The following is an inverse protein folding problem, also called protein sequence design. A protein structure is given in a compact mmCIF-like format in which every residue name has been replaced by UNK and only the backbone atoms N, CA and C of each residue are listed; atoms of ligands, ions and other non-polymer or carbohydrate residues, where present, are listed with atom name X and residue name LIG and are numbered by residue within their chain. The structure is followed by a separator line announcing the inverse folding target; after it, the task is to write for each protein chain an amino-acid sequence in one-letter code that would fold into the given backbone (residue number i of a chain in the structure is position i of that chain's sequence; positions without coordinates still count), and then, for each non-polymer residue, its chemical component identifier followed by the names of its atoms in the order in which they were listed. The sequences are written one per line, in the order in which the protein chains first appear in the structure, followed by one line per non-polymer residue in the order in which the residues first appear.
data_IF_596928749696
#
_entry.id   IF_596928749696
#
_cell.length_a   1.000
_cell.length_b   1.000
_cell.length_c   1.000
_cell.angle_alpha   90.00
_cell.angle_beta   90.00
_cell.angle_gamma   90.00
#
_symmetry.space_group_name_H-M   'P 1'
#
loop_
_entity.id
_entity.type
_entity.pdbx_description
1 polymer ?
#
# COMPACT_ATOMS: atom_id res chain seq x y z
N UNK A 1 30.21 -21.46 6.39
CA UNK A 1 30.00 -20.24 6.38
C UNK A 1 30.97 -19.48 4.93
N UNK A 2 30.09 -19.95 3.92
CA UNK A 2 30.78 -19.75 2.33
C UNK A 2 31.20 -17.95 2.07
N UNK A 3 31.90 -17.30 1.64
CA UNK A 3 32.53 -15.82 2.03
C UNK A 3 31.34 -15.38 0.88
N UNK A 4 30.86 -15.20 0.86
CA UNK A 4 30.23 -14.55 -0.55
C UNK A 4 30.82 -12.80 -0.89
N UNK A 5 31.19 -12.77 -1.76
CA UNK A 5 32.11 -11.90 -2.32
C UNK A 5 31.10 -10.76 -2.66
N UNK A 6 29.75 -10.41 -2.02
CA UNK A 6 29.01 -9.38 -2.63
C UNK A 6 29.15 -7.91 -2.58
N UNK A 7 28.83 -6.88 -3.02
CA UNK A 7 29.33 -5.37 -2.70
C UNK A 7 28.04 -5.32 -2.15
N UNK A 8 28.60 -4.05 -1.17
CA UNK A 8 27.64 -3.45 -0.19
C UNK A 8 26.17 -2.84 -1.17
N UNK A 9 25.72 -3.00 -0.84
CA UNK A 9 23.88 -2.22 -1.91
C UNK A 9 24.29 -0.75 -1.70
N UNK A 10 23.61 0.05 -2.56
CA UNK A 10 23.79 0.88 -2.37
C UNK A 10 22.50 1.95 -2.80
N UNK A 11 22.24 3.47 -2.18
CA UNK A 11 20.30 3.35 -2.57
C UNK A 11 20.73 5.01 -2.46
N UNK A 12 20.09 5.63 -3.56
CA UNK A 12 19.75 6.77 -3.54
C UNK A 12 18.59 7.51 -4.43
N UNK A 13 18.05 8.33 -3.48
CA UNK A 13 16.44 8.56 -3.45
C UNK A 13 15.85 10.39 -3.83
N UNK A 14 15.42 11.12 -4.39
CA UNK A 14 14.99 12.28 -4.16
C UNK A 14 13.57 12.24 -4.48
N UNK A 15 12.96 13.21 -3.62
CA UNK A 15 11.60 13.35 -3.53
C UNK A 15 11.17 14.43 -3.85
N UNK A 16 10.35 15.26 -4.60
CA UNK A 16 9.60 16.57 -4.42
C UNK A 16 8.36 16.49 -4.24
N UNK A 17 7.73 17.65 -3.61
CA UNK A 17 6.61 17.40 -3.39
C UNK A 17 6.17 18.66 -3.79
N UNK A 18 4.59 19.20 -3.86
CA UNK A 18 4.27 20.66 -4.58
C UNK A 18 2.82 20.07 -3.97
N UNK A 19 2.16 21.26 -3.11
CA UNK A 19 0.69 21.26 -2.69
C UNK A 19 0.15 22.37 -3.09
N UNK A 20 -0.89 22.09 -3.50
CA UNK A 20 -1.63 23.06 -4.19
C UNK A 20 -3.22 23.57 -3.71
N UNK A 21 -3.57 24.13 -2.41
CA UNK A 21 -4.87 24.18 -1.39
C UNK A 21 -4.77 22.06 -0.50
N UNK A 22 -5.83 21.34 -1.21
CA UNK A 22 -6.01 20.19 -1.37
C UNK A 22 -5.16 19.09 -2.11
N UNK A 23 -4.91 19.63 -3.28
CA UNK A 23 -3.86 18.65 -4.53
C UNK A 23 -2.60 18.50 -3.85
N UNK A 24 -1.79 17.49 -3.70
CA UNK A 24 -0.37 17.17 -3.73
C UNK A 24 0.00 16.68 -4.63
N UNK A 25 1.17 16.80 -5.53
CA UNK A 25 1.75 15.84 -6.38
C UNK A 25 3.05 15.82 -5.84
N UNK A 26 3.46 14.34 -6.16
CA UNK A 26 4.63 14.13 -5.66
C UNK A 26 6.00 13.52 -6.39
N UNK A 27 6.97 13.57 -7.12
CA UNK A 27 8.07 13.36 -7.75
C UNK A 27 8.79 12.50 -6.93
N UNK A 28 9.05 10.75 -7.43
CA UNK A 28 9.42 10.44 -6.28
C UNK A 28 10.68 9.55 -7.46
N UNK A 29 12.00 9.39 -6.96
CA UNK A 29 13.40 8.99 -7.83
C UNK A 29 13.95 7.82 -6.51
N UNK A 30 14.13 6.58 -6.95
CA UNK A 30 14.67 5.33 -6.49
C UNK A 30 15.80 5.05 -7.73
N UNK A 31 16.73 4.72 -7.09
CA UNK A 31 17.89 3.90 -7.98
C UNK A 31 19.22 3.36 -6.62
N UNK A 32 19.02 1.99 -7.13
CA UNK A 32 19.71 1.31 -6.14
C UNK A 32 20.72 0.61 -7.42
N UNK A 33 22.05 0.27 -6.36
CA UNK A 33 23.26 -0.41 -7.15
C UNK A 33 23.52 -1.62 -6.46
N UNK A 34 23.97 -2.69 -7.15
CA UNK A 34 24.46 -3.85 -5.89
C UNK A 34 23.16 -4.52 -5.42
N UNK A 35 21.82 -4.12 -6.62
CA UNK A 35 20.50 -5.17 -5.65
C UNK A 35 21.00 -6.10 -5.41
N UNK A 36 20.79 -6.63 -4.00
CA UNK A 36 20.07 -7.90 -3.98
C UNK A 36 19.28 -8.76 -3.78
N UNK A 37 19.29 -9.64 -4.37
CA UNK A 37 18.03 -10.38 -4.93
C UNK A 37 17.82 -11.98 -4.77
N UNK A 38 17.22 -13.20 -4.36
CA UNK A 38 16.94 -14.63 -4.93
C UNK A 38 16.25 -14.70 -6.04
N UNK A 39 16.86 -15.32 -6.91
CA UNK A 39 16.81 -15.47 -7.82
C UNK A 39 15.41 -16.61 -8.26
N UNK A 40 15.28 -17.20 -9.61
CA UNK A 40 14.12 -18.62 -9.34
C UNK A 40 14.32 -19.82 -8.77
N UNK A 41 15.36 -19.66 -8.65
CA UNK A 41 15.96 -21.13 -7.53
C UNK A 41 15.94 -20.67 -6.18
N UNK A 42 16.04 -19.35 -5.76
CA UNK A 42 15.90 -18.91 -4.57
C UNK A 42 17.73 -18.87 -4.06
N UNK A 43 18.27 -18.67 -4.74
CA UNK A 43 20.13 -18.58 -4.86
C UNK A 43 20.22 -16.94 -4.73
N UNK A 44 20.98 -16.40 -3.47
CA UNK A 44 21.21 -15.29 -3.47
C UNK A 44 21.97 -14.71 -4.74
N UNK A 45 21.65 -13.63 -4.91
CA UNK A 45 22.29 -12.87 -6.69
C UNK A 45 22.05 -11.76 -6.07
N UNK A 46 22.96 -10.85 -6.92
CA UNK A 46 23.34 -9.57 -7.03
C UNK A 46 23.23 -8.85 -8.66
N UNK A 47 22.51 -7.93 -8.06
CA UNK A 47 22.47 -7.10 -10.11
C UNK A 47 23.49 -6.56 -10.24
N UNK A 48 24.31 -6.35 -11.16
CA UNK A 48 25.28 -5.80 -11.43
C UNK A 48 24.94 -4.42 -12.44
N UNK A 49 23.48 -3.77 -12.58
CA UNK A 49 22.61 -2.76 -13.43
C UNK A 49 21.91 -2.59 -12.11
N UNK A 50 22.37 -0.97 -12.09
CA UNK A 50 21.33 -0.11 -11.14
C UNK A 50 20.41 0.12 -11.35
N UNK A 51 19.10 -0.46 -10.61
CA UNK A 51 17.48 -0.44 -10.88
C UNK A 51 17.16 0.80 -10.55
N UNK A 52 16.52 1.18 -11.50
CA UNK A 52 16.07 2.81 -11.27
C UNK A 52 14.50 2.87 -11.06
N UNK A 53 13.67 3.29 -10.17
CA UNK A 53 12.34 3.48 -10.18
C UNK A 53 11.95 5.24 -10.11
N UNK A 54 11.17 5.28 -10.82
CA UNK A 54 10.47 7.02 -11.05
C UNK A 54 9.02 6.72 -10.67
N UNK A 55 8.53 7.60 -9.92
CA UNK A 55 7.21 7.76 -9.04
C UNK A 55 6.39 9.02 -9.72
N UNK A 56 5.01 9.45 -10.12
CA UNK A 56 4.68 10.13 -9.85
C UNK A 56 3.23 9.86 -9.10
N UNK A 57 3.32 10.66 -8.00
CA UNK A 57 1.75 10.38 -6.94
C UNK A 57 1.23 11.71 -6.64
N UNK A 58 0.11 11.61 -7.15
CA UNK A 58 -1.02 12.64 -6.42
C UNK A 58 -2.13 11.54 -5.83
N UNK A 59 -1.93 13.47 -4.63
CA UNK A 59 -3.10 13.18 -3.49
C UNK A 59 -4.02 14.08 -2.95
N UNK A 60 -5.16 14.03 -3.50
CA UNK A 60 -6.18 15.17 -3.17
C UNK A 60 -7.06 14.32 -2.06
N UNK A 61 -7.12 15.66 -1.20
CA UNK A 61 -7.70 15.56 0.31
C UNK A 61 -8.76 16.59 0.50
N UNK A 62 -10.09 16.84 0.56
CA UNK A 62 -11.03 17.94 0.53
C UNK A 62 -12.35 17.67 1.21
N UNK A 63 -12.32 18.06 2.07
CA UNK A 63 -13.91 18.40 2.82
C UNK A 63 -15.03 19.51 1.95
N UNK A 64 -16.11 18.66 1.83
CA UNK A 64 -16.76 19.79 1.16
C UNK A 64 -17.92 19.91 2.33
N UNK A 65 -18.50 21.08 1.92
CA UNK A 65 -20.14 21.50 2.90
C UNK A 65 -19.56 20.96 5.09
N UNK A 66 -18.37 21.51 5.11
CA UNK A 66 -17.98 20.55 6.32
C UNK A 66 -18.18 19.02 6.61
N UNK A 67 -18.26 18.60 6.06
CA UNK A 67 -18.97 16.84 6.76
C UNK A 67 -18.48 15.64 5.37
N UNK A 68 -18.25 16.10 4.07
CA UNK A 68 -18.50 14.77 3.39
C UNK A 68 -16.82 15.35 2.69
N UNK A 69 -16.38 14.19 2.76
CA UNK A 69 -14.86 14.18 2.72
C UNK A 69 -14.57 13.18 1.54
N UNK A 70 -13.64 13.51 0.42
CA UNK A 70 -13.37 13.09 -0.74
C UNK A 70 -11.19 12.63 -0.61
N UNK A 71 -11.04 11.64 -0.39
CA UNK A 71 -9.78 11.08 -0.74
C UNK A 71 -9.00 10.76 -1.66
N UNK A 72 -8.06 10.75 -2.89
CA UNK A 72 -7.49 10.30 -3.49
C UNK A 72 -6.66 10.34 -3.66
N UNK A 73 -5.92 8.86 -3.55
CA UNK A 73 -4.27 8.78 -3.89
C UNK A 73 -4.02 7.72 -5.08
N UNK A 74 -3.22 8.44 -5.98
CA UNK A 74 -3.16 7.93 -7.27
C UNK A 74 -1.65 7.73 -7.18
N UNK A 75 -1.09 6.74 -7.14
CA UNK A 75 0.47 6.18 -7.74
C UNK A 75 0.34 5.63 -9.23
N UNK A 76 1.68 6.47 -9.90
CA UNK A 76 1.64 5.70 -11.03
C UNK A 76 3.74 5.70 -11.25
N UNK A 77 3.73 4.26 -11.62
CA UNK A 77 5.37 4.04 -11.50
C UNK A 77 5.93 3.15 -12.68
N UNK A 78 7.38 3.34 -12.49
CA UNK A 78 7.71 2.74 -13.71
C UNK A 78 9.34 2.21 -13.20
N UNK A 79 9.90 0.87 -12.93
CA UNK A 79 10.97 0.49 -13.05
C UNK A 79 11.67 -0.18 -13.90
N UNK A 80 13.27 0.34 -14.30
CA UNK A 80 13.92 -0.28 -15.03
C UNK A 80 14.41 -1.52 -15.34
N UNK A 81 14.08 -2.13 -14.78
CA UNK A 81 13.88 -4.15 -14.48
C UNK A 81 13.11 -4.43 -13.66
N UNK A 82 13.11 -6.00 -14.41
CA UNK A 82 11.82 -6.70 -13.50
C UNK A 82 12.20 -7.79 -12.44
N UNK A 83 12.95 -7.33 -11.89
CA UNK A 83 13.97 -7.80 -10.56
C UNK A 83 13.32 -7.17 -9.61
N UNK A 84 12.68 -5.70 -9.56
CA UNK A 84 11.88 -4.89 -8.16
C UNK A 84 10.59 -4.77 -8.93
N UNK A 85 9.61 -6.19 -9.04
CA UNK A 85 8.39 -6.08 -9.52
C UNK A 85 7.55 -5.42 -8.73
N UNK A 86 7.02 -3.96 -9.37
CA UNK A 86 5.53 -3.28 -8.75
C UNK A 86 4.38 -2.83 -9.53
N UNK A 87 2.86 -2.23 -9.40
CA UNK A 87 2.19 -2.29 -10.04
C UNK A 87 2.62 -0.97 -10.49
N UNK A 88 2.49 -0.83 -12.16
CA UNK A 88 2.55 0.42 -12.69
C UNK A 88 1.53 1.47 -12.02
N UNK A 89 0.49 1.03 -11.80
CA UNK A 89 -0.37 2.08 -11.16
C UNK A 89 -1.19 1.63 -9.98
N UNK A 90 -1.37 2.24 -8.78
CA UNK A 90 -1.91 2.01 -7.64
C UNK A 90 -2.99 3.09 -7.61
N UNK A 91 -4.31 2.79 -7.65
CA UNK A 91 -5.73 3.63 -7.20
C UNK A 91 -6.11 3.58 -5.69
N UNK A 92 -6.19 4.92 -4.73
CA UNK A 92 -6.73 4.41 -3.54
C UNK A 92 -8.08 5.66 -3.70
N UNK A 93 -9.07 5.05 -3.04
CA UNK A 93 -10.23 6.28 -3.40
C UNK A 93 -11.21 6.08 -2.43
N UNK A 94 -11.73 7.36 -1.38
CA UNK A 94 -12.38 7.10 -0.23
C UNK A 94 -13.39 8.01 -0.46
N UNK A 95 -14.24 7.90 -0.12
CA UNK A 95 -15.63 8.93 -0.06
C UNK A 95 -15.99 8.20 1.48
N UNK A 96 -16.25 9.34 2.43
CA UNK A 96 -16.52 9.24 3.92
C UNK A 96 -17.64 10.82 4.33
N UNK A 97 -18.25 10.64 5.48
CA UNK A 97 -18.73 11.66 6.29
C UNK A 97 -18.48 11.92 7.39
N UNK A 98 -17.79 12.66 7.75
CA UNK A 98 -17.09 13.03 9.33
C UNK A 98 -17.49 14.39 9.88
N UNK A 99 -18.25 14.45 10.95
CA UNK A 99 -18.91 15.22 11.91
C UNK A 99 -18.47 15.20 13.17
N UNK A 100 -18.87 16.31 14.38
CA UNK A 100 -18.32 16.21 15.30
C UNK A 100 -20.16 15.95 16.26
N UNK A 101 -20.04 15.36 17.19
CA UNK A 101 -20.82 14.95 18.09
C UNK A 101 -20.87 15.35 19.49
N UNK A 102 -21.77 15.85 20.64
CA UNK A 102 -21.79 16.02 21.86
C UNK A 102 -21.28 17.48 22.03
N UNK A 103 -21.15 18.31 21.54
CA UNK A 103 -20.40 19.60 21.38
C UNK A 103 -19.00 19.61 21.44
N UNK A 104 -18.68 19.12 19.99
CA UNK A 104 -17.14 18.26 19.72
C UNK A 104 -16.65 18.06 20.40
N UNK A 105 -17.03 16.78 21.47
CA UNK A 105 -16.29 15.86 22.09
C UNK A 105 -16.11 14.88 21.70
N UNK A 106 -17.26 14.43 20.55
CA UNK A 106 -17.00 12.88 20.02
C UNK A 106 -16.68 13.02 18.58
N UNK A 107 -15.72 13.34 17.66
CA UNK A 107 -15.62 12.96 16.36
C UNK A 107 -15.57 12.21 15.87
N UNK A 108 -16.22 11.69 14.43
CA UNK A 108 -16.65 10.51 14.20
C UNK A 108 -16.21 10.41 12.54
N UNK A 109 -16.07 9.70 11.79
CA UNK A 109 -15.74 9.73 10.25
C UNK A 109 -16.18 7.94 9.88
N UNK A 110 -17.26 8.34 9.15
CA UNK A 110 -17.90 7.28 8.56
C UNK A 110 -17.64 6.73 6.94
N UNK A 111 -17.36 5.34 6.35
CA UNK A 111 -17.05 5.94 5.24
C UNK A 111 -16.95 4.97 4.19
N UNK A 112 -16.47 4.66 3.17
CA UNK A 112 -15.89 3.37 2.31
C UNK A 112 -14.65 4.21 1.67
N UNK A 113 -13.86 2.98 1.51
CA UNK A 113 -12.66 3.12 0.70
C UNK A 113 -12.44 1.70 -0.48
N UNK A 114 -11.86 2.57 -1.72
CA UNK A 114 -11.50 1.34 -2.27
C UNK A 114 -10.31 1.40 -3.40
N UNK A 115 -9.57 0.00 -3.51
CA UNK A 115 -8.17 0.39 -3.56
C UNK A 115 -8.09 -0.61 -4.70
N UNK A 116 -6.95 -0.42 -5.81
CA UNK A 116 -7.24 -1.01 -7.25
C UNK A 116 -5.74 -0.88 -7.46
N UNK A 117 -5.08 -1.95 -7.96
CA UNK A 117 -3.88 -2.09 -8.01
C UNK A 117 -3.45 -2.93 -9.31
N UNK A 118 -2.91 -2.79 -10.71
CA UNK A 118 -2.73 -2.61 -11.72
C UNK A 118 -2.04 -3.60 -11.60
N UNK A 119 -2.01 -5.04 -12.03
CA UNK A 119 -1.71 -6.63 -12.80
C UNK A 119 -0.04 -6.11 -13.00
N UNK A 120 0.75 -7.22 -12.01
CA UNK A 120 1.93 -7.12 -11.80
C UNK A 120 2.57 -8.26 -11.29
N UNK A 121 3.73 -9.13 -11.22
CA UNK A 121 4.10 -10.32 -11.18
C UNK A 121 5.07 -10.08 -9.75
N UNK A 122 4.74 -9.95 -8.01
CA UNK A 122 5.15 -10.55 -6.99
C UNK A 122 6.12 -11.15 -7.01
N UNK A 123 7.09 -11.48 -5.76
CA UNK A 123 7.84 -12.32 -5.86
C UNK A 123 6.98 -13.59 -4.92
N UNK A 124 7.40 -15.06 -4.82
CA UNK A 124 7.34 -15.83 -4.03
C UNK A 124 7.85 -16.15 -2.80
N UNK A 125 6.92 -16.50 -1.85
CA UNK A 125 7.35 -16.94 -0.46
C UNK A 125 7.97 -18.22 -0.30
N UNK A 126 9.33 -18.55 0.24
CA UNK A 126 9.74 -19.89 0.12
C UNK A 126 10.01 -19.95 1.82
N UNK A 127 9.04 -21.04 2.57
CA UNK A 127 8.91 -20.97 3.88
C UNK A 127 10.22 -21.17 4.60
N UNK A 128 10.75 -22.17 3.72
CA UNK A 128 12.05 -23.08 4.62
C UNK A 128 12.99 -22.01 4.47
N UNK A 129 13.31 -20.96 3.99
CA UNK A 129 14.14 -19.95 4.33
C UNK A 129 13.66 -18.44 4.99
N UNK A 130 12.59 -18.82 4.45
CA UNK A 130 11.69 -17.77 4.90
C UNK A 130 11.90 -16.15 3.98
N UNK A 131 12.19 -16.53 2.94
CA UNK A 131 12.85 -15.18 1.36
C UNK A 131 12.08 -15.79 1.30
N UNK A 132 11.82 -13.93 0.43
CA UNK A 132 10.81 -13.99 -0.86
C UNK A 132 12.00 -13.91 -1.92
N UNK A 133 11.62 -14.37 -3.36
CA UNK A 133 12.32 -14.65 -4.54
C UNK A 133 11.69 -14.76 -5.66
N UNK A 134 12.57 -14.18 -7.16
CA UNK A 134 11.87 -13.87 -8.18
C UNK A 134 11.33 -14.87 -8.91
N UNK A 135 10.07 -14.32 -9.39
CA UNK A 135 9.20 -15.72 -9.70
C UNK A 135 8.43 -14.84 -11.37
N UNK A 136 7.74 -16.14 -12.23
CA UNK A 136 7.35 -14.88 -13.87
C UNK A 136 6.05 -16.01 -13.97
N UNK A 137 5.20 -16.85 -13.15
CA UNK A 137 4.64 -17.68 -13.21
C UNK A 137 3.22 -17.36 -13.04
N UNK A 138 2.95 -16.17 -11.42
CA UNK A 138 1.97 -15.73 -10.98
C UNK A 138 1.86 -14.14 -11.27
N UNK A 139 0.67 -13.82 -11.58
CA UNK A 139 0.57 -12.26 -11.91
C UNK A 139 -0.83 -12.04 -10.52
N UNK A 140 -0.64 -11.17 -9.87
CA UNK A 140 -1.32 -10.12 -8.66
C UNK A 140 -1.81 -8.97 -9.22
N UNK A 141 -2.79 -8.34 -8.64
CA UNK A 141 -3.54 -7.41 -9.00
C UNK A 141 -4.63 -7.23 -9.54
N UNK A 142 -4.87 -6.66 -10.70
CA UNK A 142 -6.39 -6.26 -11.28
C UNK A 142 -7.64 -6.80 -10.60
N UNK A 143 -7.53 -5.93 -9.10
CA UNK A 143 -9.00 -6.54 -8.38
C UNK A 143 -8.43 -5.29 -7.17
N UNK A 144 -9.90 -5.06 -7.09
CA UNK A 144 -11.09 -3.86 -6.16
C UNK A 144 -11.07 -4.01 -5.00
N UNK A 145 -10.10 -3.70 -4.10
CA UNK A 145 -10.40 -4.20 -2.51
C UNK A 145 -11.93 -2.99 -2.38
N UNK A 146 -13.16 -3.19 -1.64
CA UNK A 146 -13.80 -1.94 -0.68
C UNK A 146 -14.16 -2.75 0.05
N UNK A 147 -13.65 -1.39 0.99
CA UNK A 147 -13.92 -1.77 2.52
C UNK A 147 -14.58 -0.72 3.02
N UNK A 148 -15.50 -0.81 3.83
CA UNK A 148 -16.14 0.05 5.19
C UNK A 148 -15.71 0.35 5.96
N UNK A 149 -15.83 1.88 6.21
CA UNK A 149 -14.78 1.97 7.82
C UNK A 149 -15.96 2.72 8.59
N UNK A 150 -15.64 2.67 10.24
CA UNK A 150 -15.91 3.50 11.14
C UNK A 150 -14.57 4.29 12.25
N UNK A 151 -14.50 5.33 11.75
CA UNK A 151 -13.50 5.92 13.41
C UNK A 151 -13.85 6.74 13.85
N UNK A 152 -13.99 6.50 15.54
CA UNK A 152 -14.53 7.58 16.18
C UNK A 152 -13.78 7.72 17.29
N UNK A 153 -13.44 8.94 17.88
CA UNK A 153 -12.40 9.60 19.09
C UNK A 153 -13.24 10.36 19.80
N UNK A 154 -13.35 9.95 20.76
CA UNK A 154 -13.50 10.75 22.36
C UNK A 154 -12.56 10.84 22.95
N UNK A 155 -11.83 12.19 23.55
CA UNK A 155 -10.93 12.25 24.49
C UNK A 155 -11.03 11.63 25.57
N UNK A 156 -10.23 10.58 26.30
CA UNK A 156 -9.24 10.05 25.83
C UNK A 156 -9.10 8.65 24.70
N UNK A 157 -10.07 8.45 24.69
CA UNK A 157 -10.38 7.01 23.80
C UNK A 157 -10.45 7.15 22.30
N UNK A 158 -9.74 6.39 21.23
CA UNK A 158 -9.98 6.47 19.94
C UNK A 158 -10.63 5.00 19.54
N UNK A 159 -11.46 4.96 18.98
CA UNK A 159 -11.77 3.44 18.50
C UNK A 159 -11.66 3.32 17.44
N UNK A 160 -11.60 2.47 16.18
CA UNK A 160 -12.21 2.03 14.74
C UNK A 160 -12.53 0.90 14.31
N UNK A 161 -13.90 0.34 13.49
CA UNK A 161 -14.06 -0.61 12.94
C UNK A 161 -14.12 -0.32 11.58
N UNK A 162 -13.62 -1.65 11.03
CA UNK A 162 -13.38 -1.79 10.03
C UNK A 162 -13.78 -3.08 9.40
N UNK A 163 -14.72 -2.89 8.32
CA UNK A 163 -14.97 -4.12 7.43
C UNK A 163 -14.31 -4.28 6.22
N UNK A 164 -13.55 -5.22 6.13
CA UNK A 164 -12.68 -5.46 4.60
C UNK A 164 -13.23 -6.24 3.29
N UNK A 165 -12.81 -5.76 2.23
CA UNK A 165 -13.17 -6.89 0.81
C UNK A 165 -14.91 -7.01 0.79
N UNK A 166 -15.62 -5.97 1.38
CA UNK A 166 -17.31 -6.25 1.51
C UNK A 166 -17.52 -6.99 0.13
N UNK A 167 -17.36 -6.58 -0.67
CA UNK A 167 -17.65 -7.22 -2.56
C UNK A 167 -16.96 -8.60 -2.26
N UNK A 168 -16.31 -9.09 -2.06
CA UNK A 168 -15.48 -9.88 -2.10
C UNK A 168 -16.79 -11.48 -2.26
N UNK A 169 -16.23 -12.06 -3.27
CA UNK A 169 -17.35 -13.55 -4.03
C UNK A 169 -18.00 -12.70 -5.37
N UNK A 170 -18.45 -11.41 -5.34
CA UNK A 170 -18.69 -10.41 -6.53
C UNK A 170 -17.82 -9.88 -7.76
N UNK A 171 -16.60 -9.31 -7.07
CA UNK A 171 -15.72 -8.78 -8.10
C UNK A 171 -14.83 -10.13 -8.71
N UNK A 172 -14.67 -11.07 -8.17
CA UNK A 172 -14.01 -11.99 -8.66
C UNK A 172 -13.03 -12.78 -7.39
N UNK A 173 -11.64 -13.17 -7.59
CA UNK A 173 -11.21 -14.24 -6.79
C UNK A 173 -9.57 -14.11 -6.49
N UNK A 174 -9.12 -13.29 -7.41
CA UNK A 174 -7.72 -12.85 -7.82
C UNK A 174 -7.37 -11.82 -6.41
N UNK A 175 -7.38 -12.25 -5.18
CA UNK A 175 -7.27 -10.98 -4.15
C UNK A 175 -5.65 -11.09 -3.38
N UNK A 176 -4.93 -12.57 -4.17
CA UNK A 176 -3.43 -12.70 -3.17
C UNK A 176 -2.16 -12.16 -3.85
N UNK A 177 -2.06 -10.73 -3.09
CA UNK A 177 -0.65 -10.17 -3.57
C UNK A 177 0.44 -11.30 -3.75
N UNK A 178 0.95 -12.47 -2.89
CA UNK A 178 1.68 -13.09 -2.81
C UNK A 178 1.57 -14.68 -3.42
N UNK A 179 2.35 -15.50 -4.38
CA UNK A 179 1.48 -16.74 -4.84
C UNK A 179 1.42 -17.66 -3.58
N UNK A 180 0.18 -18.21 -3.36
CA UNK A 180 0.06 -19.37 -2.24
C UNK A 180 -0.16 -18.81 -0.99
N UNK A 181 -0.07 -17.19 -0.86
CA UNK A 181 -0.69 -16.44 0.11
C UNK A 181 -1.63 -15.84 0.32
N UNK A 182 -3.29 -16.18 0.21
CA UNK A 182 -4.36 -15.44 0.45
C UNK A 182 -4.27 -14.43 1.27
N UNK A 183 -5.13 -13.26 1.11
CA UNK A 183 -5.62 -12.11 1.64
C UNK A 183 -6.84 -12.65 2.53
N UNK A 184 -7.09 -11.70 3.89
CA UNK A 184 -8.62 -12.47 4.28
C UNK A 184 -9.52 -11.55 3.72
N UNK A 185 -10.36 -12.52 3.15
CA UNK A 185 -11.79 -12.86 2.13
C UNK A 185 -12.74 -11.53 2.27
N UNK A 186 -13.48 -12.06 3.34
CA UNK A 186 -13.93 -10.61 4.25
C UNK A 186 -13.76 -10.67 5.76
N UNK A 187 -13.26 -9.46 6.36
CA UNK A 187 -12.63 -9.51 7.78
C UNK A 187 -13.46 -8.60 8.33
N UNK A 188 -13.43 -8.69 9.36
CA UNK A 188 -13.82 -7.30 9.96
C UNK A 188 -12.82 -7.10 11.40
N UNK A 189 -12.03 -6.30 11.27
CA UNK A 189 -10.69 -4.92 12.20
C UNK A 189 -11.72 -4.08 13.15
N UNK A 190 -11.09 -4.00 14.45
CA UNK A 190 -11.22 -3.44 14.96
C UNK A 190 -10.43 -3.14 15.73
N UNK A 191 -10.39 -1.90 16.79
CA UNK A 191 -9.08 -1.27 17.42
C UNK A 191 -9.44 -0.23 18.43
N UNK A 192 -8.93 -0.35 19.52
CA UNK A 192 -8.96 0.54 20.73
C UNK A 192 -7.42 1.28 21.42
N UNK A 193 -7.63 2.67 21.04
CA UNK A 193 -6.37 3.48 21.67
C UNK A 193 -6.89 3.90 22.91
N UNK A 194 -6.36 3.73 24.12
CA UNK A 194 -6.19 4.89 25.37
C UNK A 194 -5.40 5.87 25.76
N UNK A 195 -5.07 6.21 25.75
CA UNK A 195 -4.42 7.38 26.50
C UNK A 195 -4.21 7.36 27.69
N UNK A 196 -3.76 7.35 28.86
CA UNK A 196 -4.15 7.58 30.43
C UNK A 196 -3.46 8.65 30.33
N UNK A 197 -3.03 9.80 30.34
CA UNK A 197 -2.19 10.74 30.58
C UNK A 197 -3.25 11.55 30.77
N UNK A 198 -3.55 12.77 31.80
CA UNK A 198 -3.86 13.69 31.78
C UNK A 198 -3.05 15.02 31.28
#
# INVERSE_FOLDING_TARGET
MHDNKFNNVQMNQAELSCKVSFLTVTGIYKGITNYLYFDQLAYPMQSNNTITNGAIRINLDKVFFKHLGVSINQTWQTTSSNLISLPKSVSIASLFYKGNLFKNNLQLAVGGQVEYYDQFTPYAYMPATQAFYVQDNYKAGNFTFVDVFLNARIRPVTFFIKMENILHGVIGTNYSMVPGYYQPDRAMRFGLTWLFFD
#
